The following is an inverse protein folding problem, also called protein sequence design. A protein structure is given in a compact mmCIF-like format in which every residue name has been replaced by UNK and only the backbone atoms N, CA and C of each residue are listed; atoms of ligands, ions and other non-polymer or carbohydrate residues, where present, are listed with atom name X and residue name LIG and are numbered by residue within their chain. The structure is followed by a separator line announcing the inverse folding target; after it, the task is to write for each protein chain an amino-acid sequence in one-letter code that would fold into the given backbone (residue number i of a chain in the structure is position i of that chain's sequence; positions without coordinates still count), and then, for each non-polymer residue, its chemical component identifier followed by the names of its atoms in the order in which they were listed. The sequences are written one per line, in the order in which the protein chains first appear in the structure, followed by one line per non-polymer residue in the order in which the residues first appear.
data_IF_381949789140
#
_entry.id   IF_381949789140
#
_cell.length_a   1.000
_cell.length_b   1.000
_cell.length_c   1.000
_cell.angle_alpha   90.00
_cell.angle_beta   90.00
_cell.angle_gamma   90.00
#
_symmetry.space_group_name_H-M   'P 1'
#
loop_
_entity.id
_entity.type
_entity.pdbx_description
1 polymer ?
#
# COMPACT_ATOMS: atom_id res chain seq x y z
N UNK A 1 28.90 29.63 10.00
CA UNK A 1 28.50 30.32 10.15
C UNK A 1 27.33 30.20 8.92
N UNK A 2 26.50 29.13 8.96
CA UNK A 2 25.70 28.29 8.38
C UNK A 2 24.75 27.69 8.18
N UNK A 3 24.14 27.07 9.19
CA UNK A 3 23.04 26.69 9.60
C UNK A 3 21.68 27.43 10.36
N UNK A 4 21.80 28.69 10.73
CA UNK A 4 20.83 29.38 11.18
C UNK A 4 20.05 30.05 9.68
N UNK A 5 20.71 30.53 8.88
CA UNK A 5 19.80 30.97 7.75
C UNK A 5 19.25 29.70 7.03
N UNK A 6 19.98 28.54 6.75
CA UNK A 6 19.08 27.16 6.42
C UNK A 6 17.85 27.12 7.19
N UNK A 7 18.16 26.70 8.26
CA UNK A 7 17.14 26.34 9.37
C UNK A 7 16.24 27.09 9.58
N UNK A 8 16.14 28.60 9.35
CA UNK A 8 15.14 29.99 9.26
C UNK A 8 14.44 29.74 8.25
N UNK A 9 15.60 29.60 6.67
CA UNK A 9 14.48 29.58 5.41
C UNK A 9 13.27 27.60 4.88
N UNK A 10 13.93 26.54 5.53
CA UNK A 10 13.28 25.23 5.91
C UNK A 10 12.33 25.50 6.52
N UNK A 11 12.21 26.55 8.14
CA UNK A 11 11.00 27.01 8.81
C UNK A 11 10.54 27.40 8.12
N UNK A 12 10.60 28.63 7.20
CA UNK A 12 9.22 29.25 6.57
C UNK A 12 8.77 28.95 5.57
N UNK A 13 9.78 27.99 4.76
CA UNK A 13 9.29 27.04 3.33
C UNK A 13 8.29 26.33 4.01
N UNK A 14 8.62 25.41 5.11
CA UNK A 14 7.59 24.11 5.73
C UNK A 14 6.42 24.72 6.58
N UNK A 15 6.52 26.30 6.93
CA UNK A 15 5.83 27.14 7.40
C UNK A 15 4.28 27.10 6.45
N UNK A 16 5.31 28.04 5.55
CA UNK A 16 4.27 28.23 4.23
C UNK A 16 3.97 27.26 3.32
N UNK A 17 4.28 25.78 3.25
CA UNK A 17 3.82 24.84 2.74
C UNK A 17 2.57 24.03 3.55
N UNK A 18 2.39 24.63 4.83
CA UNK A 18 1.37 23.85 5.88
C UNK A 18 0.54 24.70 5.49
N UNK A 19 0.63 26.05 5.75
CA UNK A 19 -0.34 27.14 5.49
C UNK A 19 -1.10 27.19 3.78
N UNK A 20 -0.56 26.54 2.69
CA UNK A 20 -1.27 26.48 1.47
C UNK A 20 -1.71 25.07 1.38
N UNK A 21 -1.73 24.10 1.97
CA UNK A 21 -2.11 22.34 2.45
C UNK A 21 -3.21 22.75 3.32
N UNK A 22 -3.25 23.71 4.54
CA UNK A 22 -4.05 23.85 5.61
C UNK A 22 -5.45 24.54 4.66
N UNK A 23 -5.44 25.54 3.87
CA UNK A 23 -6.17 26.31 3.17
C UNK A 23 -6.30 25.74 2.27
N UNK A 24 -6.03 24.69 1.71
CA UNK A 24 -6.52 23.95 0.39
C UNK A 24 -7.89 22.33 1.42
N UNK A 25 -7.55 22.01 2.47
CA UNK A 25 -7.95 21.55 3.36
C UNK A 25 -8.57 21.82 4.13
N UNK A 26 -9.72 22.25 4.48
CA UNK A 26 -10.16 23.09 5.60
C UNK A 26 -10.77 21.60 6.41
N UNK A 27 -11.10 20.55 6.06
CA UNK A 27 -11.71 19.61 6.73
C UNK A 27 -11.00 18.81 7.30
N UNK A 28 -10.06 19.40 7.42
CA UNK A 28 -8.84 18.28 8.68
C UNK A 28 -8.74 19.65 10.07
N UNK A 29 -9.09 20.52 9.73
CA UNK A 29 -9.61 21.26 11.05
C UNK A 29 -11.07 20.70 11.69
N UNK A 30 -11.83 20.50 11.05
CA UNK A 30 -12.81 19.75 11.57
C UNK A 30 -12.84 18.55 12.10
N UNK A 31 -11.89 17.53 11.65
CA UNK A 31 -11.29 16.48 11.98
C UNK A 31 -9.81 16.55 13.20
N UNK A 32 -9.57 17.52 13.57
CA UNK A 32 -8.54 17.54 14.07
C UNK A 32 -9.05 17.93 15.82
N UNK A 33 -10.21 17.70 16.20
CA UNK A 33 -10.49 17.83 17.28
C UNK A 33 -10.84 16.23 17.77
N UNK A 34 -11.00 15.19 16.75
CA UNK A 34 -10.89 13.71 17.22
C UNK A 34 -9.02 13.08 16.92
N UNK A 35 -8.83 13.67 16.13
CA UNK A 35 -7.35 13.47 15.79
C UNK A 35 -6.18 13.95 16.76
N UNK A 36 -6.33 15.09 16.84
CA UNK A 36 -5.22 15.68 17.75
C UNK A 36 -5.57 15.03 19.25
N UNK A 37 -6.37 14.38 19.97
CA UNK A 37 -6.89 13.65 21.26
C UNK A 37 -5.11 13.56 22.42
N UNK A 38 -5.39 13.21 23.39
CA UNK A 38 -4.37 13.22 24.43
C UNK A 38 -4.74 11.68 24.47
N UNK A 39 -5.92 11.40 24.57
CA UNK A 39 -6.54 10.04 24.81
C UNK A 39 -7.22 9.67 23.51
N UNK A 40 -6.74 8.24 22.50
CA UNK A 40 -8.02 8.16 21.66
C UNK A 40 -8.91 7.45 21.76
N UNK A 41 -10.32 7.94 21.06
CA UNK A 41 -11.63 7.63 21.15
C UNK A 41 -11.23 5.34 21.27
N UNK A 42 -11.68 4.66 21.68
CA UNK A 42 -11.52 3.22 21.43
C UNK A 42 -11.98 2.93 20.40
N UNK A 43 -11.63 1.82 19.26
CA UNK A 43 -12.37 1.50 18.07
C UNK A 43 -13.48 1.02 17.95
N UNK A 44 -14.39 1.80 17.50
CA UNK A 44 -16.11 1.38 16.73
C UNK A 44 -16.10 0.21 16.69
N UNK A 45 -16.74 -0.56 16.31
CA UNK A 45 -17.21 -1.97 15.76
C UNK A 45 -18.58 -1.79 14.50
N UNK A 46 -18.65 -2.84 13.46
CA UNK A 46 -19.70 -2.69 12.95
C UNK A 46 -21.04 -2.11 13.60
N UNK A 47 -21.07 -3.31 14.28
CA UNK A 47 -22.74 -3.13 15.24
C UNK A 47 -22.48 -1.76 15.79
N UNK A 48 -22.02 -0.74 16.10
CA UNK A 48 -21.95 0.57 16.72
C UNK A 48 -22.14 1.51 15.43
N UNK A 49 -21.92 1.01 14.68
CA UNK A 49 -22.33 1.57 13.14
C UNK A 49 -23.81 1.66 12.65
N UNK A 50 -24.22 0.16 13.13
CA UNK A 50 -25.62 0.03 12.94
C UNK A 50 -26.55 0.35 13.90
N UNK A 51 -26.03 0.64 14.87
CA UNK A 51 -26.87 0.93 16.16
C UNK A 51 -27.04 2.93 16.24
N UNK A 52 -25.68 2.94 15.72
CA UNK A 52 -25.99 4.73 14.83
C UNK A 52 -26.37 4.76 13.49
N UNK A 53 -26.95 4.21 12.76
CA UNK A 53 -27.65 3.88 11.20
C UNK A 53 -29.03 3.88 12.44
N UNK A 54 -29.42 3.10 13.03
CA UNK A 54 -30.79 3.13 14.33
C UNK A 54 -31.19 4.14 14.24
N UNK A 55 -30.45 5.16 15.20
CA UNK A 55 -30.49 5.91 16.27
C UNK A 55 -30.81 7.16 15.31
N UNK A 56 -29.85 7.48 14.28
CA UNK A 56 -29.85 9.09 13.30
C UNK A 56 -30.58 8.35 11.98
N UNK A 57 -31.96 8.72 11.48
CA UNK A 57 -32.69 8.54 10.12
C UNK A 57 -31.86 9.36 9.43
N UNK A 58 -31.37 10.77 9.89
CA UNK A 58 -31.20 11.63 9.45
C UNK A 58 -29.59 12.13 8.06
N UNK A 59 -28.41 11.10 9.40
CA UNK A 59 -27.20 10.87 8.70
C UNK A 59 -27.10 9.43 8.88
N UNK A 60 -27.77 8.48 8.87
CA UNK A 60 -27.65 7.09 8.99
C UNK A 60 -27.35 6.60 7.71
N UNK A 61 -28.65 6.81 6.54
CA UNK A 61 -28.60 6.58 5.61
C UNK A 61 -27.65 6.88 4.88
N UNK A 62 -27.03 8.55 4.52
CA UNK A 62 -25.83 8.68 4.30
C UNK A 62 -24.34 8.24 4.87
N UNK A 63 -24.16 8.20 6.24
CA UNK A 63 -23.30 6.96 6.36
C UNK A 63 -23.04 5.30 5.87
N UNK A 64 -24.08 4.78 5.60
CA UNK A 64 -24.46 3.89 4.84
C UNK A 64 -24.24 3.48 4.08
N UNK A 65 -24.60 4.88 3.22
CA UNK A 65 -23.93 4.72 1.38
C UNK A 65 -22.20 5.24 1.69
N UNK A 66 -21.96 5.81 2.15
CA UNK A 66 -20.56 6.09 2.06
C UNK A 66 -19.45 4.72 3.02
N UNK A 67 -20.13 3.84 3.69
CA UNK A 67 -19.40 2.85 4.07
C UNK A 67 -19.66 2.13 2.90
N UNK A 68 -20.55 1.41 2.30
CA UNK A 68 -20.74 0.58 0.41
C UNK A 68 -19.87 1.26 -0.37
N UNK A 69 -19.65 2.39 -0.42
CA UNK A 69 -19.06 3.49 -1.86
C UNK A 69 -17.53 2.99 -1.37
N UNK A 70 -17.06 2.80 0.13
CA UNK A 70 -15.68 2.48 0.44
C UNK A 70 -15.48 1.03 0.42
N UNK A 71 -16.31 0.53 0.48
CA UNK A 71 -16.27 -1.30 -0.06
C UNK A 71 -16.06 -1.59 -1.11
N UNK A 72 -16.62 -0.70 -2.05
CA UNK A 72 -16.39 -1.02 -3.63
C UNK A 72 -15.41 -0.14 -4.00
N UNK A 73 -14.56 0.93 -3.35
CA UNK A 73 -13.49 1.26 -3.77
C UNK A 73 -12.05 -0.02 -3.35
N UNK A 74 -12.41 -0.43 -2.14
CA UNK A 74 -11.64 -1.16 -1.19
C UNK A 74 -11.67 -2.52 -2.59
N UNK A 75 -12.68 -3.17 -2.91
CA UNK A 75 -12.43 -4.11 -3.77
C UNK A 75 -11.91 -3.58 -5.26
N UNK A 76 -12.22 -2.62 -5.44
CA UNK A 76 -11.34 -2.10 -6.72
C UNK A 76 -9.99 -1.92 -6.87
N UNK A 77 -9.76 -1.45 -5.58
CA UNK A 77 -8.29 -1.49 -5.37
C UNK A 77 -7.14 -2.86 -5.12
N UNK A 78 -8.20 -3.56 -4.55
CA UNK A 78 -7.57 -4.85 -4.56
C UNK A 78 -7.58 -6.12 -5.51
N UNK A 79 -8.60 -5.65 -7.31
CA UNK A 79 -8.69 -6.14 -7.91
C UNK A 79 -7.70 -5.36 -8.95
N UNK A 80 -7.44 -4.02 -9.18
CA UNK A 80 -6.61 -3.38 -9.79
C UNK A 80 -5.06 -3.82 -9.38
N UNK A 81 -4.82 -4.25 -7.79
CA UNK A 81 -3.72 -4.84 -7.22
C UNK A 81 -3.16 -6.03 -7.75
N UNK A 82 -4.30 -6.93 -8.09
CA UNK A 82 -3.97 -8.22 -8.46
C UNK A 82 -3.84 -8.11 -9.89
N UNK A 83 -4.21 -7.51 -10.73
CA UNK A 83 -4.55 -7.18 -12.10
C UNK A 83 -3.39 -6.72 -12.73
N UNK A 84 -2.56 -5.68 -11.77
CA UNK A 84 -1.63 -5.24 -12.41
C UNK A 84 -0.18 -5.92 -12.38
N UNK A 85 -0.46 -6.48 -10.85
CA UNK A 85 0.83 -8.08 -10.06
C UNK A 85 0.74 -9.05 -11.73
N UNK A 86 -0.64 -9.49 -11.98
CA UNK A 86 -0.66 -10.38 -12.57
C UNK A 86 0.12 -9.98 -14.32
N UNK A 87 -0.17 -9.18 -14.65
CA UNK A 87 0.44 -8.72 -15.95
C UNK A 87 1.90 -8.35 -15.98
N UNK A 88 2.45 -8.02 -14.82
CA UNK A 88 3.81 -7.69 -14.74
C UNK A 88 4.34 -8.91 -14.28
N UNK A 89 3.81 -9.80 -13.67
CA UNK A 89 3.83 -11.50 -13.65
C UNK A 89 4.01 -12.28 -15.19
N UNK A 90 3.25 -11.96 -16.06
CA UNK A 90 2.87 -12.83 -17.14
C UNK A 90 4.00 -11.71 -17.65
N UNK A 91 4.24 -10.50 -18.01
CA UNK A 91 5.51 -10.35 -19.06
C UNK A 91 7.09 -10.37 -18.63
N UNK A 92 7.23 -10.48 -16.92
CA UNK A 92 8.63 -11.06 -16.34
C UNK A 92 9.18 -12.42 -17.04
N UNK A 93 7.89 -12.89 -17.50
CA UNK A 93 8.10 -14.54 -17.73
C UNK A 93 8.33 -14.51 -19.69
N UNK A 94 8.19 -13.28 -20.24
CA UNK A 94 8.24 -13.29 -21.71
C UNK A 94 9.10 -12.37 -22.73
N UNK A 95 9.67 -11.49 -21.97
CA UNK A 95 10.47 -10.78 -23.33
C UNK A 95 11.81 -11.16 -23.14
N UNK A 96 12.38 -12.18 -23.93
CA UNK A 96 14.08 -11.84 -24.99
C UNK A 96 15.21 -11.22 -23.73
N UNK A 97 15.48 -12.27 -22.90
CA UNK A 97 16.70 -12.24 -22.04
C UNK A 97 17.08 -13.43 -20.66
N UNK A 98 15.29 -13.48 -20.49
CA UNK A 98 15.23 -14.35 -18.73
C UNK A 98 15.51 -15.70 -19.10
N UNK A 99 14.87 -15.98 -20.06
CA UNK A 99 14.92 -17.59 -20.02
C UNK A 99 16.80 -18.05 -19.90
N UNK A 100 17.59 -17.05 -19.66
CA UNK A 100 19.08 -17.64 -19.44
C UNK A 100 19.45 -17.09 -17.86
N UNK A 101 18.48 -16.43 -16.93
CA UNK A 101 18.70 -16.15 -15.80
C UNK A 101 17.82 -16.46 -14.77
N UNK A 102 16.29 -16.68 -14.89
CA UNK A 102 15.76 -17.03 -14.23
C UNK A 102 15.74 -18.93 -13.78
N UNK A 103 15.71 -19.21 -14.72
CA UNK A 103 16.32 -20.78 -14.25
C UNK A 103 17.20 -21.09 -13.26
N UNK A 104 18.66 -20.08 -13.36
CA UNK A 104 19.82 -20.08 -12.23
C UNK A 104 19.18 -19.97 -11.31
N UNK A 105 18.69 -19.25 -10.89
CA UNK A 105 18.26 -18.88 -8.94
C UNK A 105 17.10 -19.40 -8.66
N UNK A 106 15.79 -20.02 -9.65
CA UNK A 106 15.01 -20.86 -9.18
C UNK A 106 15.74 -22.44 -9.57
N UNK A 107 16.34 -22.70 -9.79
CA UNK A 107 16.99 -23.86 -9.90
C UNK A 107 17.66 -24.10 -8.67
N UNK A 108 18.05 -23.22 -8.10
CA UNK A 108 18.84 -23.57 -6.93
C UNK A 108 18.37 -23.81 -5.67
N UNK A 109 16.79 -23.51 -5.22
CA UNK A 109 16.52 -24.14 -4.65
C UNK A 109 15.59 -25.64 -4.67
N UNK A 110 15.33 -26.09 -5.95
CA UNK A 110 14.74 -27.18 -5.89
C UNK A 110 15.29 -28.17 -6.24
N UNK A 111 16.70 -27.97 -6.81
CA UNK A 111 17.84 -28.54 -7.56
C UNK A 111 18.57 -29.65 -6.38
N UNK A 112 18.75 -29.06 -5.26
CA UNK A 112 19.53 -29.01 -4.07
C UNK A 112 19.02 -30.92 -3.64
N UNK A 113 17.26 -31.10 -3.49
CA UNK A 113 16.64 -32.49 -2.87
C UNK A 113 17.45 -33.60 -4.05
N UNK A 114 16.96 -33.68 -5.33
CA UNK A 114 16.57 -34.27 -6.13
C UNK A 114 17.78 -34.72 -7.44
N UNK A 115 19.06 -34.27 -7.34
CA UNK A 115 20.22 -34.16 -8.05
C UNK A 115 21.33 -35.02 -7.52
N UNK A 116 21.55 -35.29 -6.05
CA UNK A 116 22.21 -35.63 -5.67
C UNK A 116 21.98 -37.40 -5.43
N UNK A 117 21.08 -38.31 -5.82
CA UNK A 117 20.53 -39.67 -6.43
C UNK A 117 20.91 -39.65 -7.50
N UNK A 118 20.99 -39.03 -8.34
CA UNK A 118 21.10 -39.64 -9.77
C UNK A 118 22.39 -39.94 -10.56
N UNK A 119 23.27 -39.09 -9.72
CA UNK A 119 24.89 -39.09 -10.50
C UNK A 119 25.41 -39.22 -9.03
N UNK A 120 26.14 -40.13 -9.02
CA UNK A 120 27.56 -40.08 -8.04
C UNK A 120 28.77 -40.25 -8.75
N UNK A 121 29.09 -40.16 -10.01
CA UNK A 121 30.23 -40.78 -10.48
C UNK A 121 30.56 -39.42 -11.42
N UNK A 122 29.87 -38.35 -11.53
CA UNK A 122 30.32 -37.56 -12.66
C UNK A 122 31.40 -36.00 -12.03
N UNK A 123 32.26 -36.33 -10.36
CA UNK A 123 32.89 -34.92 -9.79
C UNK A 123 34.42 -35.52 -10.05
N UNK A 124 34.91 -36.24 -10.17
CA UNK A 124 36.37 -36.00 -10.33
C UNK A 124 37.43 -36.04 -11.59
N UNK A 125 37.98 -34.85 -11.46
CA UNK A 125 38.90 -34.15 -12.38
C UNK A 125 39.31 -33.16 -13.41
N UNK A 126 39.28 -31.91 -13.29
CA UNK A 126 40.49 -31.58 -13.06
C UNK A 126 41.05 -29.96 -12.48
N UNK A 127 41.83 -29.82 -11.51
CA UNK A 127 42.15 -28.15 -11.45
C UNK A 127 43.44 -28.04 -11.95
N UNK A 128 43.52 -26.37 -12.56
CA UNK A 128 45.16 -25.78 -12.75
C UNK A 128 44.89 -25.87 -14.29
N UNK A 129 45.21 -24.57 -15.06
CA UNK A 129 45.69 -23.81 -14.48
C UNK A 129 46.09 -22.04 -15.33
N UNK A 130 45.24 -21.11 -14.88
CA UNK A 130 45.81 -19.39 -15.29
C UNK A 130 45.39 -18.34 -16.15
N UNK A 131 44.52 -17.78 -15.53
CA UNK A 131 44.32 -16.71 -15.56
C UNK A 131 43.99 -14.99 -14.45
N UNK A 132 44.39 -14.27 -13.73
CA UNK A 132 44.39 -13.29 -12.72
C UNK A 132 43.22 -12.80 -12.67
N UNK A 133 42.68 -12.90 -11.32
CA UNK A 133 41.32 -12.18 -11.26
C UNK A 133 40.94 -10.61 -11.77
N UNK A 134 40.50 -10.24 -12.30
CA UNK A 134 39.24 -9.38 -12.16
C UNK A 134 38.14 -9.98 -11.57
N UNK A 135 37.92 -9.48 -10.28
CA UNK A 135 37.13 -10.01 -8.95
C UNK A 135 35.84 -9.66 -9.28
N UNK A 136 35.43 -10.72 -10.56
CA UNK A 136 33.69 -10.75 -10.40
C UNK A 136 33.13 -11.20 -9.01
N UNK A 137 32.10 -10.27 -8.88
CA UNK A 137 31.17 -10.73 -7.54
C UNK A 137 30.53 -11.71 -7.65
N UNK A 138 30.64 -12.26 -6.34
CA UNK A 138 30.88 -13.94 -5.86
C UNK A 138 28.97 -14.13 -6.53
N UNK A 139 29.01 -15.14 -7.15
CA UNK A 139 27.67 -15.59 -7.93
C UNK A 139 26.38 -15.22 -6.73
N UNK A 140 26.70 -15.58 -5.68
CA UNK A 140 25.81 -15.10 -4.40
C UNK A 140 24.98 -13.64 -4.11
N UNK A 141 26.05 -12.46 -4.20
CA UNK A 141 25.78 -11.05 -4.16
C UNK A 141 24.94 -10.84 -5.40
N UNK A 142 24.96 -11.40 -7.09
CA UNK A 142 24.31 -10.81 -8.01
C UNK A 142 22.62 -11.84 -8.38
N UNK A 143 22.58 -12.78 -7.65
CA UNK A 143 21.27 -13.47 -7.63
C UNK A 143 20.61 -12.81 -6.12
N UNK A 144 21.31 -12.27 -5.25
CA UNK A 144 20.86 -11.02 -3.83
C UNK A 144 20.01 -9.45 -4.62
N UNK A 145 20.60 -8.69 -5.81
CA UNK A 145 20.53 -7.75 -5.93
C UNK A 145 19.27 -7.93 -7.08
N UNK A 146 19.57 -9.22 -8.15
CA UNK A 146 18.23 -9.52 -9.04
C UNK A 146 16.92 -10.11 -8.31
N UNK A 147 17.02 -10.26 -6.68
CA UNK A 147 16.14 -10.50 -6.35
C UNK A 147 15.32 -9.45 -5.42
N UNK A 148 16.15 -8.79 -5.14
CA UNK A 148 15.55 -7.20 -4.60
C UNK A 148 14.89 -6.23 -5.75
N UNK A 149 15.62 -6.38 -6.91
CA UNK A 149 14.66 -5.62 -8.14
C UNK A 149 13.62 -5.84 -8.37
N UNK A 150 13.28 -7.65 -8.49
CA UNK A 150 11.97 -8.48 -8.37
C UNK A 150 10.73 -7.81 -8.11
N UNK A 151 11.46 -7.63 -6.36
CA UNK A 151 10.83 -7.73 -5.18
C UNK A 151 10.08 -6.15 -5.08
N UNK A 152 10.95 -5.30 -5.41
CA UNK A 152 10.67 -3.61 -5.63
C UNK A 152 9.72 -3.63 -6.80
N UNK A 153 9.96 -4.34 -7.66
CA UNK A 153 9.16 -4.19 -9.30
C UNK A 153 8.13 -4.57 -9.26
N UNK A 154 7.53 -6.21 -7.98
CA UNK A 154 6.45 -6.68 -7.90
C UNK A 154 5.57 -5.70 -7.07
N UNK A 155 6.33 -4.87 -5.47
CA UNK A 155 6.09 -4.34 -4.72
C UNK A 155 5.08 -2.81 -5.34
N UNK A 156 5.96 -2.21 -6.37
CA UNK A 156 5.39 -1.09 -6.99
C UNK A 156 4.12 -1.10 -8.10
N UNK A 157 4.16 -2.42 -8.27
CA UNK A 157 3.07 -2.95 -9.32
C UNK A 157 2.07 -3.12 -8.56
N UNK A 158 1.80 -3.50 -7.75
CA UNK A 158 0.88 -3.86 -6.69
C UNK A 158 0.18 -2.60 -5.94
N UNK A 159 1.22 -1.81 -5.78
CA UNK A 159 1.13 -0.09 -5.47
C UNK A 159 0.10 0.60 -6.16
N UNK A 160 1.07 0.60 -7.21
CA UNK A 160 0.19 1.57 -8.20
C UNK A 160 -1.13 0.79 -8.64
N UNK A 161 -0.94 -0.44 -8.81
CA UNK A 161 -2.57 -1.27 -9.28
C UNK A 161 -3.43 -1.34 -8.40
N UNK A 162 -3.17 -0.64 -6.79
CA UNK A 162 -4.04 -0.95 -5.88
C UNK A 162 -4.52 0.56 -5.67
N UNK A 163 -3.60 1.46 -6.16
CA UNK A 163 -4.11 3.56 -5.97
C UNK A 163 -5.26 3.57 -7.42
N UNK A 164 -5.01 2.99 -8.58
CA UNK A 164 -5.01 2.73 -9.79
C UNK A 164 -6.87 2.14 -9.76
N UNK A 165 -6.71 1.10 -9.06
CA UNK A 165 -7.97 0.04 -8.97
C UNK A 165 -8.65 0.80 -7.56
N UNK A 166 -8.27 1.41 -6.79
CA UNK A 166 -8.89 2.56 -5.80
C UNK A 166 -9.71 3.74 -6.44
N UNK A 167 -8.95 4.73 -7.14
CA UNK A 167 -9.46 5.75 -7.58
C UNK A 167 -10.24 5.39 -8.58
N UNK A 168 -10.98 4.53 -9.47
CA UNK A 168 -11.82 3.88 -10.49
C UNK A 168 -12.99 3.66 -9.72
N UNK A 169 -12.66 2.62 -8.88
CA UNK A 169 -13.67 2.10 -7.32
C UNK A 169 -14.48 3.25 -6.85
N UNK A 170 -13.53 4.02 -6.44
CA UNK A 170 -14.20 5.37 -6.35
C UNK A 170 -15.29 6.40 -7.11
N UNK A 171 -14.99 6.28 -8.42
CA UNK A 171 -15.59 6.65 -9.65
C UNK A 171 -17.09 6.10 -9.98
N UNK A 172 -16.80 4.51 -9.87
CA UNK A 172 -17.57 3.87 -9.65
C UNK A 172 -18.94 3.95 -8.88
N UNK A 173 -18.75 3.80 -7.56
CA UNK A 173 -19.11 4.09 -6.28
C UNK A 173 -20.00 5.48 -6.24
N UNK A 174 -18.92 6.64 -6.51
CA UNK A 174 -19.74 7.90 -6.98
C UNK A 174 -20.87 8.05 -7.75
N UNK A 175 -20.85 7.50 -9.00
CA UNK A 175 -21.95 7.40 -9.36
C UNK A 175 -22.93 6.41 -9.49
N UNK A 176 -22.43 5.37 -9.07
CA UNK A 176 -23.51 4.05 -8.28
C UNK A 176 -24.51 4.59 -7.23
N UNK A 177 -23.88 5.37 -6.10
CA UNK A 177 -24.64 5.40 -5.41
C UNK A 177 -24.92 7.18 -5.28
N UNK A 178 -24.75 8.12 -5.73
CA UNK A 178 -24.98 9.29 -6.57
C UNK A 178 -23.69 10.05 -5.38
N UNK A 179 -22.80 9.93 -4.72
CA UNK A 179 -22.79 10.46 -3.75
C UNK A 179 -22.45 12.12 -3.84
N UNK A 180 -22.42 12.50 -4.82
CA UNK A 180 -22.17 13.97 -5.05
C UNK A 180 -23.51 14.45 -4.54
N UNK A 181 -24.80 14.12 -4.01
CA UNK A 181 -25.95 14.59 -3.58
C UNK A 181 -25.88 14.37 -2.07
N UNK A 182 -25.48 13.71 -1.52
CA UNK A 182 -25.08 13.32 -0.18
C UNK A 182 -23.68 13.81 0.54
N UNK A 183 -24.07 14.74 1.98
CA UNK A 183 -23.10 15.63 2.98
C UNK A 183 -22.07 14.51 3.52
N UNK A 184 -21.45 13.48 2.89
CA UNK A 184 -21.00 12.01 3.57
C UNK A 184 -19.88 12.86 4.45
N UNK A 185 -19.69 14.28 4.67
CA UNK A 185 -18.62 14.71 5.20
C UNK A 185 -19.29 14.72 6.87
N UNK A 186 -20.15 15.36 6.83
CA UNK A 186 -21.53 15.84 7.87
C UNK A 186 -22.02 14.34 8.48
N UNK A 187 -22.24 13.37 7.81
CA UNK A 187 -22.88 12.26 8.20
C UNK A 187 -21.74 11.61 8.96
N UNK A 188 -20.21 11.56 8.85
CA UNK A 188 -19.01 11.43 9.36
C UNK A 188 -18.66 11.89 10.91
N UNK A 189 -18.86 13.48 10.66
CA UNK A 189 -18.55 14.18 11.79
C UNK A 189 -19.49 13.37 12.68
N UNK A 190 -21.01 13.56 12.52
CA UNK A 190 -21.81 13.21 13.26
C UNK A 190 -21.90 11.88 13.69
N UNK A 191 -21.46 11.18 12.96
CA UNK A 191 -21.00 9.86 13.83
C UNK A 191 -20.00 9.51 14.84
N UNK A 192 -18.66 10.29 14.60
CA UNK A 192 -17.97 10.66 15.34
C UNK A 192 -18.47 11.32 16.72
N UNK A 193 -18.99 12.39 16.69
CA UNK A 193 -20.15 13.13 18.03
C UNK A 193 -20.89 12.61 18.59
N UNK A 194 -21.58 11.47 18.26
CA UNK A 194 -22.14 10.03 18.52
C UNK A 194 -21.52 9.44 19.31
N UNK A 195 -20.49 8.78 18.45
CA UNK A 195 -19.21 7.65 19.49
C UNK A 195 -19.14 8.75 20.65
N UNK A 196 -18.44 9.76 20.38
CA UNK A 196 -17.51 10.43 22.01
C UNK A 196 -19.01 10.55 22.10
N UNK A 197 -19.93 10.89 22.19
CA UNK A 197 -21.01 10.53 23.97
C UNK A 197 -21.36 9.68 24.00
N UNK A 198 -21.33 8.68 23.17
CA UNK A 198 -21.58 6.99 23.62
C UNK A 198 -20.50 6.25 24.84
N UNK A 199 -19.12 6.92 24.29
CA UNK A 199 -17.86 6.24 24.88
C UNK A 199 -17.81 7.39 26.76
N UNK A 200 -18.21 8.06 27.04
CA UNK A 200 -18.49 9.31 27.87
C UNK A 200 -19.56 8.74 28.72
N UNK A 201 -20.60 8.01 28.12
CA UNK A 201 -21.95 7.19 29.05
C UNK A 201 -21.59 5.93 29.13
N UNK A 202 -20.03 5.07 28.80
CA UNK A 202 -19.80 4.03 29.49
C UNK A 202 -18.45 4.32 29.98
N UNK A 203 -17.73 5.22 30.65
CA UNK A 203 -16.30 5.66 31.12
C UNK A 203 -17.26 6.04 32.53
#
# INVERSE_FOLDING_TARGET
MGESSSESFLKKYWEGYRDFWAERFPFTEIYSRFIKREESLPPWSESDVHEFIASDPVHGPTLKTARNATNIALAGGAIGAISTAGLAWKYSRSLHGLTGSFLCCFGSTISTRRWSSLFPGLWNGRRSKGLAPYALPHPTTACNYLAIIILLCAGLSFAAGAVFGWTFGQEIANHWYQLYRLDTMAAQVKFLEWWESKCQRRS
#
